data_IF_031108169061
#
_entry.id   IF_031108169061
#
_cell.length_a   1.000
_cell.length_b   1.000
_cell.length_c   1.000
_cell.angle_alpha   90.00
_cell.angle_beta   90.00
_cell.angle_gamma   90.00
#
_symmetry.space_group_name_H-M   'P 1'
#
loop_
_entity.id
_entity.type
_entity.pdbx_description
1 polymer ?
#
# COMPACT_ATOMS: atom_id res chain seq x y z
N UNK A 1 -66.90 -5.06 -44.99
CA UNK A 1 -66.89 -5.94 -44.73
C UNK A 1 -65.58 -7.07 -44.65
N UNK A 2 -65.39 -8.00 -43.91
CA UNK A 2 -64.37 -9.24 -43.65
C UNK A 2 -63.14 -8.17 -42.92
N UNK A 3 -63.23 -8.49 -41.44
CA UNK A 3 -62.65 -9.92 -40.31
C UNK A 3 -61.82 -10.74 -40.99
N UNK A 4 -61.29 -11.09 -40.48
CA UNK A 4 -60.84 -11.55 -39.72
C UNK A 4 -59.33 -12.04 -39.37
N UNK A 5 -59.22 -11.70 -37.64
CA UNK A 5 -57.96 -12.88 -37.19
C UNK A 5 -56.33 -12.69 -37.29
N UNK A 6 -55.70 -13.01 -36.40
CA UNK A 6 -54.56 -13.08 -35.74
C UNK A 6 -53.30 -12.03 -36.12
N UNK A 7 -52.95 -11.84 -34.55
CA UNK A 7 -52.33 -12.89 -33.53
C UNK A 7 -51.97 -11.86 -32.77
N UNK A 8 -51.67 -12.04 -31.35
CA UNK A 8 -51.43 -11.55 -30.07
C UNK A 8 -49.92 -10.87 -30.09
N UNK A 9 -49.89 -9.71 -30.72
CA UNK A 9 -48.10 -9.72 -30.67
C UNK A 9 -48.32 -9.27 -29.29
N UNK A 10 -47.46 -9.91 -28.59
CA UNK A 10 -47.23 -9.54 -27.02
C UNK A 10 -46.77 -8.42 -26.54
N UNK A 11 -47.74 -7.72 -25.45
CA UNK A 11 -47.05 -6.34 -25.18
C UNK A 11 -45.69 -6.60 -24.54
N UNK A 12 -45.01 -6.06 -25.15
CA UNK A 12 -43.43 -5.49 -24.92
C UNK A 12 -43.64 -4.22 -24.31
N UNK A 13 -44.59 -4.30 -23.18
CA UNK A 13 -44.17 -3.12 -22.37
C UNK A 13 -43.43 -3.25 -21.19
N UNK A 14 -42.02 -2.88 -22.19
CA UNK A 14 -40.51 -2.37 -21.56
C UNK A 14 -41.08 -1.43 -20.55
N UNK A 15 -41.41 -2.33 -18.93
CA UNK A 15 -40.75 -1.92 -17.37
C UNK A 15 -39.22 -1.78 -17.52
N UNK A 16 -38.20 -1.69 -18.39
CA UNK A 16 -37.33 -1.02 -17.83
C UNK A 16 -37.83 -0.02 -16.55
N UNK A 17 -38.06 -0.57 -15.30
CA UNK A 17 -37.87 -0.21 -14.68
C UNK A 17 -36.47 0.65 -14.71
N UNK A 18 -36.57 2.26 -14.50
CA UNK A 18 -35.13 2.35 -13.99
C UNK A 18 -34.97 1.29 -12.95
N UNK A 19 -33.60 0.45 -13.28
CA UNK A 19 -32.91 0.09 -11.68
C UNK A 19 -32.76 1.71 -11.23
N UNK A 20 -33.21 2.07 -10.02
CA UNK A 20 -33.46 2.87 -9.10
C UNK A 20 -32.58 2.56 -9.05
N UNK A 21 -31.38 3.10 -9.32
CA UNK A 21 -29.86 3.08 -8.86
C UNK A 21 -29.90 3.27 -7.14
N UNK A 22 -28.98 2.23 -7.07
CA UNK A 22 -29.13 2.20 -5.75
C UNK A 22 -28.23 3.37 -4.69
N UNK A 23 -28.85 4.65 -5.03
CA UNK A 23 -28.45 5.84 -4.79
C UNK A 23 -28.52 5.80 -3.11
N UNK A 24 -27.68 5.06 -2.80
CA UNK A 24 -27.41 5.50 -1.38
C UNK A 24 -27.24 6.71 -1.13
N UNK A 25 -27.88 7.32 -0.06
CA UNK A 25 -28.09 8.50 0.25
C UNK A 25 -26.15 8.75 0.86
N UNK A 26 -25.52 10.00 0.69
CA UNK A 26 -24.42 9.86 1.13
C UNK A 26 -24.66 10.27 2.74
N UNK A 27 -23.71 9.72 3.54
CA UNK A 27 -23.72 9.37 4.75
C UNK A 27 -23.17 10.07 5.46
N UNK A 28 -21.85 10.44 4.91
CA UNK A 28 -21.00 10.98 5.35
C UNK A 28 -19.96 10.96 4.42
N UNK A 29 -18.83 12.09 4.14
CA UNK A 29 -17.69 12.53 3.52
C UNK A 29 -16.02 11.77 4.57
N UNK A 30 -15.20 11.76 3.64
CA UNK A 30 -13.87 11.21 3.94
C UNK A 30 -13.18 11.66 3.15
N UNK A 31 -11.81 12.27 3.38
CA UNK A 31 -10.41 12.46 2.66
C UNK A 31 -9.82 11.16 3.09
N UNK A 32 -8.96 10.61 2.03
CA UNK A 32 -7.29 9.55 2.15
C UNK A 32 -6.80 10.30 2.46
N UNK A 33 -5.74 10.01 3.48
CA UNK A 33 -4.88 10.47 4.04
C UNK A 33 -3.65 9.60 3.79
N UNK A 34 -2.58 10.07 2.66
CA UNK A 34 -1.77 8.96 2.47
C UNK A 34 -0.46 8.76 4.05
N UNK A 35 0.00 7.73 4.89
CA UNK A 35 0.74 7.62 6.13
C UNK A 35 1.85 6.82 5.29
N UNK A 36 2.86 7.37 5.16
CA UNK A 36 4.15 6.43 5.19
C UNK A 36 4.50 5.61 5.37
N UNK A 37 4.76 4.60 5.15
CA UNK A 37 5.67 3.36 6.15
C UNK A 37 6.61 3.28 7.03
N UNK A 38 6.79 2.93 7.94
CA UNK A 38 7.55 3.75 9.04
C UNK A 38 8.51 2.00 9.02
N UNK A 39 9.95 2.45 8.66
CA UNK A 39 11.54 1.45 8.99
C UNK A 39 11.95 1.47 10.24
N UNK A 40 12.61 0.70 10.34
CA UNK A 40 13.35 0.62 11.62
C UNK A 40 14.56 0.33 11.12
N UNK A 41 16.05 0.81 11.25
CA UNK A 41 16.77 1.05 11.41
C UNK A 41 18.32 0.15 12.66
N UNK A 42 18.48 -0.81 12.29
CA UNK A 42 19.22 -1.29 13.59
C UNK A 42 20.92 -1.39 13.16
N UNK A 43 21.82 -1.51 14.14
CA UNK A 43 22.95 -1.58 13.77
C UNK A 43 23.64 -3.06 14.71
N UNK A 44 23.94 -4.11 13.56
CA UNK A 44 24.62 -5.21 14.36
C UNK A 44 25.97 -4.94 14.39
N UNK A 45 26.47 -5.79 15.13
CA UNK A 45 28.31 -5.78 15.40
C UNK A 45 28.59 -7.17 14.11
N UNK A 46 29.35 -6.82 13.34
CA UNK A 46 29.60 -7.77 12.54
C UNK A 46 31.46 -8.32 12.41
N UNK A 47 32.04 -7.37 12.98
CA UNK A 47 33.47 -7.57 13.64
C UNK A 47 33.93 -6.51 14.58
N UNK A 48 34.65 -7.20 15.70
CA UNK A 48 34.82 -6.25 16.65
C UNK A 48 36.18 -5.54 16.39
N UNK A 49 36.72 -4.52 17.43
CA UNK A 49 37.72 -4.09 17.12
C UNK A 49 38.65 -4.94 17.59
N UNK A 50 40.19 -5.22 16.73
CA UNK A 50 41.27 -6.00 17.32
C UNK A 50 42.37 -5.53 16.38
N UNK A 51 43.56 -5.87 17.32
CA UNK A 51 44.96 -5.80 16.29
C UNK A 51 45.39 -7.02 16.05
N UNK A 52 46.34 -7.34 14.33
CA UNK A 52 46.50 -8.17 14.25
C UNK A 52 47.92 -8.03 13.73
N UNK A 53 49.10 -8.92 13.60
CA UNK A 53 50.30 -8.73 13.15
C UNK A 53 50.78 -9.14 11.91
N UNK A 54 50.58 -8.16 11.06
CA UNK A 54 51.22 -8.47 9.52
C UNK A 54 52.42 -8.23 9.14
N UNK A 55 52.37 -8.94 8.01
CA UNK A 55 53.91 -8.69 6.91
C UNK A 55 53.64 -6.68 6.53
N UNK A 56 54.22 -6.02 6.51
CA UNK A 56 53.76 -5.15 5.64
C UNK A 56 55.77 -4.63 5.29
N UNK A 57 55.78 -4.48 4.05
CA UNK A 57 56.98 -3.50 3.35
C UNK A 57 58.11 -4.38 4.28
N UNK A 58 58.13 -5.80 4.47
CA UNK A 58 59.24 -6.92 4.98
C UNK A 58 59.96 -6.62 6.27
N UNK A 59 58.71 -6.14 7.19
CA UNK A 59 58.90 -5.56 8.75
C UNK A 59 57.41 -6.39 9.02
N UNK A 60 57.16 -7.26 10.09
CA UNK A 60 56.03 -7.55 10.95
C UNK A 60 55.90 -6.13 11.84
N UNK A 61 54.40 -5.80 11.42
CA UNK A 61 53.73 -4.54 11.72
C UNK A 61 52.12 -4.78 12.99
N UNK A 62 51.93 -4.65 14.06
CA UNK A 62 50.39 -4.44 14.40
C UNK A 62 49.86 -3.11 13.92
N UNK A 63 48.81 -3.93 13.05
CA UNK A 63 47.58 -3.33 12.59
C UNK A 63 46.11 -3.39 13.31
N UNK A 64 46.07 -1.82 13.74
CA UNK A 64 44.64 -2.04 14.20
C UNK A 64 43.23 -2.36 13.45
N UNK A 65 42.75 -3.13 13.63
CA UNK A 65 41.50 -2.73 12.73
C UNK A 65 39.90 -2.51 13.24
N UNK A 66 39.26 -1.36 13.09
CA UNK A 66 38.39 -0.83 13.92
C UNK A 66 37.11 -1.54 13.25
N UNK A 67 36.15 -1.39 14.47
CA UNK A 67 34.91 -2.35 14.76
C UNK A 67 33.93 -2.06 13.43
N UNK A 68 33.64 -2.95 12.86
CA UNK A 68 32.61 -2.99 11.80
C UNK A 68 30.98 -3.37 12.22
N UNK A 69 30.27 -2.73 11.60
CA UNK A 69 29.06 -3.10 11.63
C UNK A 69 28.23 -3.16 10.36
N UNK A 70 26.89 -4.01 10.41
CA UNK A 70 26.42 -4.04 9.42
C UNK A 70 24.91 -3.40 9.93
N UNK A 71 24.54 -2.48 8.68
CA UNK A 71 23.00 -1.89 8.95
C UNK A 71 21.39 -2.81 8.58
N UNK A 72 20.69 -3.25 9.39
CA UNK A 72 19.68 -4.26 9.31
C UNK A 72 18.43 -2.76 9.32
N UNK A 73 17.82 -2.63 7.74
CA UNK A 73 16.61 -2.04 7.79
C UNK A 73 15.55 -2.97 7.97
N UNK A 74 14.63 -2.67 8.34
CA UNK A 74 13.03 -3.86 8.11
C UNK A 74 12.06 -2.78 8.14
N UNK A 75 11.38 -2.76 7.39
CA UNK A 75 9.94 -2.02 7.52
C UNK A 75 8.92 -2.86 8.80
N UNK A 76 8.58 -2.23 9.79
CA UNK A 76 7.95 -2.27 10.43
C UNK A 76 6.49 -1.96 10.57
N UNK A 77 6.23 -1.14 9.60
CA UNK A 77 4.33 -0.81 8.99
C UNK A 77 4.71 -0.59 7.64
N UNK A 78 3.65 -1.26 7.02
CA UNK A 78 2.87 -1.13 5.23
C UNK A 78 2.34 0.97 5.54
N UNK A 79 3.11 1.42 4.79
CA UNK A 79 2.29 2.70 4.34
C UNK A 79 0.46 2.12 4.32
N UNK A 80 -0.50 3.03 4.35
CA UNK A 80 -1.55 3.37 4.66
C UNK A 80 -2.10 4.15 4.16
N UNK A 81 -3.73 4.34 3.84
CA UNK A 81 -4.62 5.31 3.67
C UNK A 81 -5.51 5.46 5.18
N UNK A 82 -5.17 6.84 5.36
CA UNK A 82 -6.55 7.00 6.82
C UNK A 82 -7.72 7.53 5.56
N UNK A 83 -9.36 7.09 6.54
CA UNK A 83 -10.18 8.18 6.09
C UNK A 83 -10.42 8.72 7.19
N UNK A 84 -10.53 10.10 6.79
CA UNK A 84 -10.32 10.92 8.04
C UNK A 84 -11.66 11.76 8.06
N UNK A 85 -12.22 11.93 8.79
CA UNK A 85 -13.96 12.62 8.52
C UNK A 85 -13.54 14.21 7.79
N UNK A 86 -14.19 14.03 7.05
CA UNK A 86 -14.26 15.59 6.00
C UNK A 86 -15.67 15.92 5.95
N UNK A 87 -15.61 16.73 5.66
CA UNK A 87 -16.73 17.83 4.99
C UNK A 87 -17.39 17.12 3.61
N UNK A 88 -18.45 17.03 3.55
CA UNK A 88 -19.23 16.63 1.89
C UNK A 88 -18.85 18.13 1.38
N UNK A 89 -17.80 18.20 0.28
CA UNK A 89 -18.02 19.13 -1.00
C UNK A 89 -19.28 19.27 -1.49
N UNK A 90 -19.79 19.79 -2.03
CA UNK A 90 -21.36 19.96 -2.70
C UNK A 90 -21.06 19.77 -4.26
#
# INVERSE_FOLDING_TARGET
MKTTILAAAAVLVSFAAPAMAWEGKVVACYDSVWVPAKTETHKKLHSAAHTKWEHRGGQLVEVYYAPVYIQHTHQKSKGYYLKVKAACNK
#
